data_IF_405915998423
#
_entry.id   IF_405915998423
#
_cell.length_a   1.000
_cell.length_b   1.000
_cell.length_c   1.000
_cell.angle_alpha   90.00
_cell.angle_beta   90.00
_cell.angle_gamma   90.00
#
_symmetry.space_group_name_H-M   'P 1'
#
loop_
_entity.id
_entity.type
_entity.pdbx_description
1 polymer ?
#
# COMPACT_ATOMS: atom_id res chain seq x y z
N UNK A 1 23.01 -17.98 -7.80
CA UNK A 1 23.11 -18.19 -5.61
C UNK A 1 23.11 -19.21 -5.08
N UNK A 2 24.23 -20.00 -4.35
CA UNK A 2 23.79 -21.02 -3.74
C UNK A 2 23.02 -20.71 -2.36
N UNK A 3 21.72 -20.19 -1.61
CA UNK A 3 21.49 -20.33 -0.34
C UNK A 3 21.99 -21.43 0.22
N UNK A 4 22.52 -21.60 1.13
CA UNK A 4 22.44 -22.53 1.89
C UNK A 4 21.05 -22.46 3.46
N UNK A 5 20.88 -23.10 3.00
CA UNK A 5 19.46 -23.50 4.07
C UNK A 5 20.28 -23.52 5.49
N UNK A 6 19.85 -22.54 6.81
CA UNK A 6 20.25 -23.19 7.67
C UNK A 6 19.03 -22.21 8.66
N UNK A 7 18.74 -23.45 9.75
CA UNK A 7 17.83 -22.39 10.65
C UNK A 7 18.66 -22.02 11.88
N UNK A 8 18.35 -20.80 12.28
CA UNK A 8 19.46 -19.92 13.56
C UNK A 8 18.48 -20.69 14.73
N UNK A 9 19.44 -20.98 16.08
CA UNK A 9 19.27 -21.49 17.26
C UNK A 9 17.91 -20.71 17.72
N UNK A 10 17.45 -19.24 17.38
CA UNK A 10 16.25 -18.56 17.90
C UNK A 10 15.04 -19.15 17.09
N UNK A 11 15.50 -19.46 16.19
CA UNK A 11 14.38 -19.86 14.82
C UNK A 11 13.82 -21.48 15.26
N UNK A 12 14.72 -22.04 15.64
CA UNK A 12 14.31 -23.96 16.32
C UNK A 12 13.57 -23.39 17.57
N UNK A 13 14.05 -22.30 18.75
CA UNK A 13 13.50 -22.13 19.75
C UNK A 13 12.19 -21.61 19.84
N UNK A 14 11.99 -20.30 18.27
CA UNK A 14 10.55 -20.07 18.14
C UNK A 14 9.38 -21.53 17.86
N UNK A 15 10.04 -22.21 16.90
CA UNK A 15 9.09 -23.23 16.24
C UNK A 15 9.28 -24.28 17.36
N UNK A 16 10.18 -24.49 18.26
CA UNK A 16 10.00 -25.47 19.35
C UNK A 16 9.13 -25.03 20.38
N UNK A 17 9.06 -24.00 20.47
CA UNK A 17 7.93 -23.73 21.52
C UNK A 17 6.06 -22.84 21.18
N UNK A 18 6.33 -23.51 19.95
CA UNK A 18 4.76 -23.36 19.13
C UNK A 18 4.52 -24.16 17.89
N UNK A 19 4.01 -25.75 18.47
CA UNK A 19 3.22 -26.75 17.79
C UNK A 19 2.05 -26.23 16.71
N UNK A 20 1.60 -25.06 17.29
CA UNK A 20 0.24 -24.39 16.20
C UNK A 20 1.03 -23.77 14.89
N UNK A 21 1.96 -22.49 15.73
CA UNK A 21 2.33 -22.09 14.48
C UNK A 21 3.16 -23.14 13.59
N UNK A 22 3.81 -24.02 14.19
CA UNK A 22 4.61 -24.71 13.07
C UNK A 22 3.83 -25.53 12.17
N UNK A 23 2.74 -25.44 12.15
CA UNK A 23 1.65 -26.25 11.55
C UNK A 23 1.31 -25.23 10.31
N UNK A 24 0.87 -24.05 10.37
CA UNK A 24 0.90 -22.99 9.75
C UNK A 24 1.65 -22.50 8.81
N UNK A 25 2.82 -22.92 8.87
CA UNK A 25 4.38 -22.46 8.31
C UNK A 25 5.37 -23.63 7.91
N UNK A 26 5.19 -23.50 6.31
CA UNK A 26 6.47 -24.68 6.01
C UNK A 26 7.60 -24.17 5.86
N UNK A 27 8.74 -24.17 6.82
CA UNK A 27 9.74 -23.35 6.67
C UNK A 27 10.72 -23.65 5.32
N UNK A 28 10.78 -22.50 4.74
CA UNK A 28 11.67 -22.68 3.86
C UNK A 28 12.42 -21.12 4.58
N UNK A 29 13.60 -21.31 5.52
CA UNK A 29 14.16 -20.58 6.31
C UNK A 29 15.91 -19.97 5.42
N UNK A 30 15.95 -18.73 5.16
CA UNK A 30 17.23 -18.12 5.16
C UNK A 30 17.37 -17.32 6.11
N UNK A 31 18.68 -18.06 6.57
CA UNK A 31 19.44 -17.09 7.48
C UNK A 31 20.33 -16.44 6.42
N UNK A 32 20.72 -15.35 7.10
CA UNK A 32 21.62 -14.17 6.49
C UNK A 32 22.23 -13.60 8.11
N UNK A 33 23.74 -13.50 7.32
CA UNK A 33 24.35 -12.74 8.94
C UNK A 33 24.70 -11.53 8.17
N UNK A 34 24.93 -10.27 8.81
CA UNK A 34 24.99 -8.77 8.45
C UNK A 34 25.81 -8.02 9.68
N UNK A 35 27.05 -8.08 9.73
CA UNK A 35 27.67 -6.95 10.48
C UNK A 35 27.20 -7.33 12.40
N UNK A 36 26.90 -8.46 12.80
CA UNK A 36 26.66 -8.79 13.78
C UNK A 36 25.30 -9.07 14.31
N UNK A 37 24.19 -8.79 12.98
CA UNK A 37 22.78 -9.06 12.82
C UNK A 37 22.55 -10.21 12.40
N UNK A 38 21.54 -11.27 12.55
CA UNK A 38 20.93 -11.84 12.25
C UNK A 38 19.50 -11.90 11.48
N UNK A 39 19.28 -11.77 10.14
CA UNK A 39 18.06 -11.75 9.66
C UNK A 39 17.79 -13.11 8.72
N UNK A 40 16.38 -13.29 9.66
CA UNK A 40 15.55 -14.72 8.84
C UNK A 40 14.40 -14.20 8.03
N UNK A 41 14.32 -14.70 6.88
CA UNK A 41 13.08 -14.91 5.87
C UNK A 41 12.82 -16.04 6.57
N UNK A 42 11.08 -16.03 6.98
CA UNK A 42 10.53 -17.36 6.81
C UNK A 42 9.46 -17.13 5.83
N UNK A 43 9.06 -18.43 4.79
CA UNK A 43 7.58 -18.56 4.45
C UNK A 43 6.63 -19.29 4.69
N UNK A 44 5.79 -18.99 4.71
CA UNK A 44 3.67 -19.42 4.85
C UNK A 44 3.21 -19.95 4.17
N UNK A 45 2.98 -21.38 3.88
CA UNK A 45 2.18 -21.59 2.94
C UNK A 45 0.41 -21.48 3.14
N UNK A 46 0.51 -20.28 2.34
CA UNK A 46 -1.30 -20.12 2.35
C UNK A 46 -2.39 -21.34 2.03
N UNK A 47 -2.41 -22.48 1.45
CA UNK A 47 -3.00 -23.87 1.98
C UNK A 47 -2.93 -23.90 3.49
N UNK A 48 -2.63 -23.98 4.29
CA UNK A 48 -2.24 -24.64 5.66
C UNK A 48 -3.22 -23.33 6.82
N UNK A 49 -2.99 -22.41 6.15
CA UNK A 49 -4.25 -20.92 6.97
C UNK A 49 -5.98 -21.59 6.27
N UNK A 50 -6.01 -22.27 5.83
CA UNK A 50 -7.25 -22.99 5.67
C UNK A 50 -7.63 -24.10 6.21
N UNK A 51 -6.63 -24.67 6.92
CA UNK A 51 -6.74 -26.42 7.50
C UNK A 51 -6.21 -26.29 8.90
N UNK A 52 -6.85 -25.77 9.89
CA UNK A 52 -7.00 -26.08 11.12
C UNK A 52 -7.77 -25.62 11.99
N UNK A 53 -8.64 -25.72 12.26
CA UNK A 53 -9.46 -25.08 13.69
C UNK A 53 -8.54 -26.07 14.78
N UNK A 54 -7.86 -25.32 15.72
CA UNK A 54 -7.11 -25.72 16.70
C UNK A 54 -7.68 -26.80 17.28
N UNK A 55 -7.36 -28.06 18.08
CA UNK A 55 -7.69 -28.94 18.58
C UNK A 55 -8.45 -28.14 20.16
N UNK A 56 -9.63 -28.13 20.62
CA UNK A 56 -10.54 -27.21 21.72
C UNK A 56 -9.53 -27.47 22.65
N UNK A 57 -8.71 -26.46 22.74
CA UNK A 57 -8.33 -26.36 24.47
C UNK A 57 -8.90 -24.69 24.78
N UNK A 58 -9.50 -24.87 25.68
CA UNK A 58 -10.66 -24.02 26.57
C UNK A 58 -10.20 -22.61 26.25
N UNK A 59 -10.80 -21.95 25.25
CA UNK A 59 -10.43 -20.76 24.64
C UNK A 59 -11.36 -19.85 26.01
N UNK A 60 -10.59 -18.72 26.32
CA UNK A 60 -11.37 -17.65 27.21
C UNK A 60 -13.34 -17.81 26.70
N UNK A 61 -13.57 -17.46 27.59
CA UNK A 61 -15.33 -17.89 27.48
C UNK A 61 -15.80 -17.03 26.74
N UNK A 62 -15.19 -15.78 26.44
CA UNK A 62 -15.33 -14.77 25.80
C UNK A 62 -14.97 -14.70 23.76
N UNK A 63 -14.81 -16.07 23.99
CA UNK A 63 -14.33 -16.43 22.36
C UNK A 63 -15.23 -16.82 21.68
N UNK A 64 -15.60 -15.69 20.53
CA UNK A 64 -16.78 -16.00 19.58
C UNK A 64 -15.79 -16.81 18.59
N UNK A 65 -16.30 -18.60 18.06
CA UNK A 65 -16.44 -19.44 17.49
C UNK A 65 -16.62 -19.49 16.62
N UNK A 66 -15.21 -19.20 15.42
CA UNK A 66 -15.86 -19.13 13.63
C UNK A 66 -14.60 -17.96 13.09
N UNK A 67 -14.10 -17.05 13.79
CA UNK A 67 -12.94 -16.11 12.79
C UNK A 67 -12.06 -17.16 12.82
N UNK A 68 -11.54 -17.79 11.34
CA UNK A 68 -9.91 -17.88 11.20
C UNK A 68 -9.60 -16.58 10.94
N UNK A 69 -7.80 -17.19 11.09
CA UNK A 69 -7.27 -15.78 11.63
C UNK A 69 -6.67 -15.01 10.26
N UNK A 70 -7.85 -13.87 10.35
CA UNK A 70 -8.30 -12.86 9.21
C UNK A 70 -7.15 -11.73 8.80
N UNK A 71 -5.80 -11.81 9.53
CA UNK A 71 -4.96 -11.62 7.87
C UNK A 71 -3.41 -11.03 9.56
N UNK A 72 -2.52 -10.68 8.60
CA UNK A 72 -1.33 -10.42 8.90
C UNK A 72 -1.41 -9.82 10.12
N UNK A 73 -2.32 -8.91 11.15
CA UNK A 73 -2.44 -8.49 11.95
C UNK A 73 -2.27 -9.15 13.38
N UNK A 74 -3.55 -9.86 13.06
CA UNK A 74 -3.64 -11.21 13.81
C UNK A 74 -2.18 -11.98 14.14
N UNK A 75 -1.58 -12.31 13.13
CA UNK A 75 -0.16 -13.15 13.46
C UNK A 75 0.58 -12.19 13.71
N UNK A 76 0.64 -10.71 13.74
CA UNK A 76 1.84 -10.05 14.53
C UNK A 76 1.32 -10.27 15.59
N UNK A 77 0.18 -10.01 15.89
CA UNK A 77 -0.44 -9.60 17.41
C UNK A 77 0.14 -10.69 18.41
N UNK A 78 -0.44 -11.95 17.64
CA UNK A 78 0.01 -13.57 18.49
C UNK A 78 1.60 -13.58 18.53
N UNK A 79 1.96 -13.51 17.13
CA UNK A 79 3.50 -13.87 17.75
C UNK A 79 4.06 -12.70 18.72
N UNK A 80 3.88 -11.68 18.33
CA UNK A 80 4.15 -10.60 19.75
C UNK A 80 3.77 -10.78 21.43
N UNK A 81 2.71 -12.10 21.54
CA UNK A 81 2.51 -12.62 22.42
C UNK A 81 3.73 -13.45 22.85
N UNK A 82 3.92 -14.37 21.75
CA UNK A 82 4.95 -15.65 22.19
C UNK A 82 5.84 -15.62 21.84
N UNK A 83 6.38 -14.40 21.26
CA UNK A 83 7.94 -14.39 20.97
C UNK A 83 8.50 -13.21 21.38
N UNK A 84 7.83 -12.59 22.03
CA UNK A 84 8.52 -11.19 22.19
C UNK A 84 8.88 -10.18 21.41
N UNK A 85 9.43 -9.04 21.72
CA UNK A 85 10.26 -8.06 20.45
C UNK A 85 9.00 -7.56 19.82
N UNK A 86 9.01 -6.35 19.03
CA UNK A 86 7.87 -5.58 18.19
C UNK A 86 7.85 -6.30 16.78
N UNK A 87 5.89 -6.34 16.91
CA UNK A 87 5.87 -7.34 15.30
C UNK A 87 5.29 -6.23 14.28
N UNK A 88 5.50 -5.53 13.45
CA UNK A 88 4.62 -4.66 12.26
C UNK A 88 4.22 -5.63 11.24
N UNK A 89 2.72 -4.77 11.02
CA UNK A 89 2.50 -5.96 10.11
C UNK A 89 2.00 -5.22 9.10
N UNK A 90 1.73 -5.41 7.77
CA UNK A 90 2.01 -5.15 6.16
C UNK A 90 1.10 -5.74 5.45
N UNK A 91 0.63 -5.24 4.56
CA UNK A 91 -0.26 -6.65 3.56
C UNK A 91 0.58 -7.54 3.10
N UNK A 92 1.90 -7.04 2.92
CA UNK A 92 2.47 -8.35 2.43
C UNK A 92 3.23 -9.59 3.58
N UNK A 93 3.01 -9.29 4.69
CA UNK A 93 3.81 -10.15 5.43
C UNK A 93 3.93 -9.01 7.17
N UNK A 94 4.63 -9.96 8.17
CA UNK A 94 4.58 -9.61 9.25
C UNK A 94 6.33 -9.17 9.60
N UNK A 95 7.00 -8.04 10.25
CA UNK A 95 8.22 -8.01 10.26
C UNK A 95 8.67 -7.94 11.93
N UNK A 96 9.16 -8.92 12.33
CA UNK A 96 9.79 -8.91 13.73
C UNK A 96 11.30 -7.83 13.65
N UNK A 97 10.95 -7.04 14.74
CA UNK A 97 12.74 -6.64 15.39
C UNK A 97 12.47 -7.07 17.39
N UNK A 98 13.88 -7.26 17.23
CA UNK A 98 14.16 -7.12 18.54
C UNK A 98 15.52 -7.02 18.74
N UNK A 99 16.07 -5.86 19.54
CA UNK A 99 17.35 -5.42 19.66
C UNK A 99 17.41 -4.79 18.28
N UNK A 100 19.10 -5.50 17.81
CA UNK A 100 19.47 -5.97 16.56
C UNK A 100 18.84 -6.50 15.82
N UNK A 101 18.29 -7.40 15.96
CA UNK A 101 17.84 -8.39 14.73
C UNK A 101 16.11 -7.93 14.35
N UNK A 102 16.24 -8.96 13.13
CA UNK A 102 14.46 -8.72 12.74
C UNK A 102 14.39 -9.89 11.96
N UNK A 103 13.07 -10.23 11.86
CA UNK A 103 12.93 -11.28 11.14
C UNK A 103 11.69 -10.83 10.37
N UNK A 104 11.38 -11.68 9.28
CA UNK A 104 10.59 -11.39 8.09
C UNK A 104 9.64 -12.52 7.89
N UNK A 105 8.43 -12.32 7.63
CA UNK A 105 7.57 -13.83 7.76
C UNK A 105 6.40 -13.17 6.83
N UNK A 106 6.46 -13.59 5.53
CA UNK A 106 5.36 -13.82 4.16
C UNK A 106 5.26 -14.94 3.30
N UNK A 107 3.88 -14.64 2.23
CA UNK A 107 3.91 -15.71 1.40
C UNK A 107 4.74 -15.65 0.63
N UNK A 108 4.88 -17.29 0.34
CA UNK A 108 6.27 -17.56 -0.60
C UNK A 108 5.91 -16.94 -2.13
N UNK A 109 4.98 -16.74 -2.53
CA UNK A 109 4.33 -15.77 -4.42
C UNK A 109 4.82 -14.10 -4.03
N UNK A 110 5.43 -14.06 -2.51
CA UNK A 110 5.82 -12.14 -2.44
C UNK A 110 7.52 -12.59 -2.47
N UNK A 111 8.23 -13.70 -2.19
CA UNK A 111 9.59 -13.90 -2.02
C UNK A 111 10.19 -13.39 -2.99
N UNK A 112 9.70 -13.82 -4.15
CA UNK A 112 10.45 -13.90 -5.35
C UNK A 112 10.57 -12.08 -6.19
N UNK A 113 9.26 -11.86 -5.69
CA UNK A 113 8.92 -10.34 -5.76
C UNK A 113 9.94 -9.33 -5.39
N UNK A 114 10.24 -9.65 -4.01
CA UNK A 114 10.99 -8.90 -2.95
C UNK A 114 12.42 -8.93 -3.24
N UNK A 115 13.05 -10.41 -3.46
CA UNK A 115 14.34 -10.56 -4.46
C UNK A 115 15.03 -9.51 -5.41
N UNK A 116 13.65 -10.08 -6.21
CA UNK A 116 14.05 -9.01 -7.68
C UNK A 116 13.84 -7.43 -7.09
N UNK A 117 13.13 -7.10 -6.28
CA UNK A 117 12.99 -5.01 -6.33
C UNK A 117 14.29 -5.06 -5.48
N UNK A 118 14.89 -6.22 -4.24
CA UNK A 118 16.32 -5.43 -3.81
C UNK A 118 17.51 -5.65 -4.97
N UNK A 119 17.46 -6.50 -5.73
CA UNK A 119 18.67 -6.84 -6.86
C UNK A 119 18.25 -5.42 -7.81
N UNK A 120 17.08 -4.73 -7.89
CA UNK A 120 16.69 -3.41 -8.65
C UNK A 120 17.64 -2.29 -7.81
N UNK A 121 17.06 -2.57 -6.43
CA UNK A 121 17.78 -1.08 -5.74
C UNK A 121 19.09 -1.34 -5.44
N UNK A 122 19.73 -2.43 -5.41
CA UNK A 122 21.52 -2.64 -5.68
C UNK A 122 21.56 -2.55 -6.75
N UNK A 123 21.08 -2.71 -7.52
CA UNK A 123 21.89 -2.26 -8.80
C UNK A 123 21.83 -1.00 -9.43
N UNK A 124 20.98 0.02 -8.90
CA UNK A 124 20.48 1.51 -8.87
C UNK A 124 21.88 1.91 -8.02
N UNK A 125 21.73 1.46 -6.62
CA UNK A 125 22.26 2.30 -5.74
C UNK A 125 23.70 2.05 -5.17
N UNK A 126 23.93 0.25 -5.52
CA UNK A 126 25.47 -0.20 -5.36
C UNK A 126 25.30 -0.77 -3.78
N UNK A 127 24.28 -0.57 -2.74
CA UNK A 127 24.03 -0.32 -1.71
C UNK A 127 24.27 -1.93 -1.54
N UNK A 128 24.78 -2.64 -0.94
CA UNK A 128 25.00 -4.10 -0.80
C UNK A 128 23.87 -4.83 0.32
N UNK A 129 23.80 -4.31 1.28
CA UNK A 129 22.97 -3.84 2.55
C UNK A 129 21.31 -3.55 2.51
N UNK A 130 20.65 -4.48 2.12
CA UNK A 130 19.41 -3.82 1.86
C UNK A 130 18.28 -4.51 2.67
N UNK A 131 17.30 -3.78 3.00
CA UNK A 131 16.07 -4.39 3.69
C UNK A 131 15.35 -5.16 3.40
N UNK A 132 14.71 -5.67 3.72
CA UNK A 132 13.27 -6.79 2.85
C UNK A 132 12.46 -6.09 3.33
N UNK A 133 11.87 -5.28 3.67
CA UNK A 133 10.47 -4.16 3.77
C UNK A 133 11.00 -3.43 2.47
N UNK A 134 9.72 -3.57 1.37
CA UNK A 134 9.24 -2.89 0.45
C UNK A 134 9.55 -1.64 0.38
N UNK A 135 9.01 -0.92 1.43
CA UNK A 135 9.01 0.46 1.57
C UNK A 135 10.12 1.36 2.11
N UNK A 136 11.37 0.38 2.72
CA UNK A 136 12.82 0.53 3.15
C UNK A 136 13.38 0.58 1.94
N UNK A 137 13.30 0.08 1.08
CA UNK A 137 14.03 -0.60 -0.13
C UNK A 137 13.89 0.94 -0.86
N UNK A 138 12.36 1.29 -0.99
CA UNK A 138 12.15 2.09 -1.78
C UNK A 138 12.22 4.16 -1.35
N UNK A 139 12.93 3.95 0.21
CA UNK A 139 13.21 4.80 0.86
C UNK A 139 14.94 5.13 0.87
N UNK A 140 15.68 3.76 0.28
CA UNK A 140 16.64 3.57 -0.21
C UNK A 140 17.12 3.70 -1.48
N UNK A 141 16.30 3.84 -2.12
CA UNK A 141 16.02 4.78 -3.87
C UNK A 141 15.87 6.14 -3.67
N UNK A 142 15.27 6.43 -2.83
CA UNK A 142 14.96 8.38 -2.39
C UNK A 142 16.37 9.10 -1.90
N UNK A 143 16.99 7.82 -0.76
CA UNK A 143 18.22 8.32 0.18
C UNK A 143 19.01 8.49 -1.01
N UNK A 144 19.45 7.88 -1.97
CA UNK A 144 20.18 7.47 -3.24
C UNK A 144 20.11 8.67 -4.39
N UNK A 145 18.83 9.06 -4.62
CA UNK A 145 19.02 10.01 -5.61
C UNK A 145 19.33 11.67 -4.83
N UNK A 146 19.50 11.80 -3.29
CA UNK A 146 20.03 12.75 -2.99
C UNK A 146 19.25 14.13 -2.98
N UNK A 147 18.14 14.00 -3.20
CA UNK A 147 17.46 15.02 -3.46
C UNK A 147 16.95 15.42 -1.90
N UNK A 148 17.10 16.93 -1.23
CA UNK A 148 17.14 17.29 0.19
C UNK A 148 16.14 18.28 0.15
N UNK A 149 14.68 17.92 0.24
CA UNK A 149 13.65 19.43 0.09
C UNK A 149 13.85 20.15 1.41
N UNK A 150 14.01 21.27 1.34
CA UNK A 150 14.23 21.58 2.55
C UNK A 150 13.12 21.95 3.79
N UNK A 151 12.73 21.69 5.08
CA UNK A 151 11.67 21.31 5.73
C UNK A 151 10.62 22.42 5.50
N UNK A 152 9.27 22.57 4.55
CA UNK A 152 8.59 23.15 4.42
C UNK A 152 7.67 23.05 5.38
N UNK A 153 6.80 24.08 6.62
CA UNK A 153 5.61 23.93 6.69
C UNK A 153 4.66 23.79 5.91
N UNK A 154 4.52 24.59 5.09
CA UNK A 154 3.20 24.31 4.00
C UNK A 154 3.36 23.38 3.09
N UNK A 155 4.42 22.32 3.08
CA UNK A 155 3.77 20.90 2.48
C UNK A 155 3.05 20.50 3.18
N UNK A 156 2.85 20.18 4.59
CA UNK A 156 1.61 19.50 5.05
C UNK A 156 0.69 20.16 5.19
N UNK A 157 0.58 21.28 4.24
CA UNK A 157 -0.89 22.33 4.28
C UNK A 157 -1.84 21.55 3.05
N UNK A 158 -0.89 20.86 2.07
CA UNK A 158 -1.63 20.09 1.10
C UNK A 158 -2.63 19.13 1.66
N UNK A 159 -2.35 18.56 3.09
CA UNK A 159 -3.22 17.77 3.76
C UNK A 159 -3.98 18.21 4.85
N UNK A 160 -4.28 19.68 4.80
CA UNK A 160 -5.08 20.34 5.85
C UNK A 160 -6.61 19.72 5.56
N UNK A 161 -7.00 19.39 4.15
CA UNK A 161 -8.16 18.92 3.79
C UNK A 161 -8.24 17.69 3.00
N UNK A 162 -6.89 16.61 3.01
CA UNK A 162 -7.16 15.49 2.52
C UNK A 162 -7.69 14.21 3.81
N UNK A 163 -9.09 13.83 3.54
CA UNK A 163 -9.14 13.03 4.18
C UNK A 163 -8.38 11.66 3.47
N UNK A 164 -7.64 10.55 4.15
CA UNK A 164 -6.77 9.98 3.48
C UNK A 164 -7.98 8.72 3.15
N UNK A 165 -7.81 9.01 2.14
CA UNK A 165 -8.25 8.45 0.20
C UNK A 165 -9.54 8.49 0.25
N UNK A 166 -10.29 8.95 -0.95
CA UNK A 166 -11.46 9.06 -1.61
C UNK A 166 -11.88 7.70 -1.69
N UNK A 167 -12.90 7.31 -0.66
CA UNK A 167 -13.76 6.48 -0.14
C UNK A 167 -15.22 6.46 -0.54
N UNK A 168 -15.49 5.95 -1.38
CA UNK A 168 -17.17 5.64 -1.78
C UNK A 168 -17.68 4.49 -1.67
N UNK A 169 -18.78 4.35 -1.18
CA UNK A 169 -19.15 2.65 -1.26
C UNK A 169 -20.70 3.04 -0.46
N UNK A 170 -21.77 2.45 -1.64
CA UNK A 170 -22.67 2.12 -1.57
C UNK A 170 -23.07 0.72 -1.64
N UNK A 171 -23.68 0.08 -0.34
CA UNK A 171 -23.47 -1.20 -0.35
C UNK A 171 -25.11 -1.49 -1.52
N UNK A 172 -24.67 -2.60 -2.49
CA UNK A 172 -25.77 -2.87 -3.14
C UNK A 172 -25.79 -3.64 -4.13
N UNK A 173 -26.89 -4.70 -4.86
CA UNK A 173 -26.35 -6.11 -5.75
C UNK A 173 -27.21 -4.48 -7.02
N UNK A 174 -26.61 -5.43 -7.99
CA UNK A 174 -27.31 -4.51 -9.45
C UNK A 174 -26.86 -5.46 -10.34
N UNK A 175 -27.83 -5.78 -11.44
CA UNK A 175 -27.99 -6.78 -12.25
C UNK A 175 -26.95 -6.64 -13.77
N UNK A 176 -26.34 -5.37 -13.56
CA UNK A 176 -25.03 -4.52 -14.38
C UNK A 176 -24.51 -3.51 -14.07
N UNK A 177 -23.02 -3.43 -13.89
CA UNK A 177 -21.95 -2.26 -13.73
C UNK A 177 -21.12 -2.71 -14.37
N UNK A 178 -20.19 -1.73 -13.96
CA UNK A 178 -18.27 -1.79 -14.75
C UNK A 178 -17.70 -1.85 -13.88
N UNK A 179 -16.72 -2.42 -13.84
CA UNK A 179 -15.19 -2.14 -13.01
C UNK A 179 -14.03 -1.37 -14.17
N UNK A 180 -14.16 -0.28 -13.18
CA UNK A 180 -13.14 0.22 -13.89
C UNK A 180 -11.65 0.81 -12.90
N UNK A 181 -10.40 0.70 -13.86
CA UNK A 181 -9.30 0.60 -12.96
C UNK A 181 -8.27 2.00 -13.88
N UNK A 182 -7.61 2.51 -13.29
CA UNK A 182 -6.59 3.49 -13.22
C UNK A 182 -5.52 2.31 -12.87
N UNK A 183 -4.94 2.36 -14.19
CA UNK A 183 -3.75 1.46 -14.01
C UNK A 183 -2.46 1.99 -13.62
N UNK A 184 -1.57 1.91 -12.58
CA UNK A 184 -0.52 2.69 -11.76
C UNK A 184 -1.14 3.78 -11.78
N UNK A 185 -1.83 4.50 -11.08
CA UNK A 185 -2.47 5.83 -10.58
C UNK A 185 -0.88 6.77 -10.44
N UNK A 186 -0.72 6.41 -9.16
CA UNK A 186 0.16 7.31 -8.25
C UNK A 186 1.38 7.50 -9.21
N UNK A 187 1.97 5.94 -9.50
CA UNK A 187 3.30 6.17 -10.44
C UNK A 187 3.12 7.14 -11.74
N UNK A 188 1.86 7.11 -12.64
CA UNK A 188 1.55 7.88 -13.87
C UNK A 188 1.71 9.69 -13.66
N UNK A 189 0.97 9.59 -12.35
CA UNK A 189 1.25 11.35 -11.77
C UNK A 189 2.40 11.48 -11.26
N UNK A 190 3.23 10.85 -10.79
CA UNK A 190 4.25 10.97 -10.73
C UNK A 190 5.11 11.17 -11.77
N UNK A 191 4.95 10.55 -12.49
CA UNK A 191 5.80 10.54 -14.03
C UNK A 191 5.92 11.70 -14.60
N UNK A 192 4.63 12.98 -14.35
CA UNK A 192 4.36 13.51 -15.29
C UNK A 192 4.72 14.54 -13.99
N UNK A 193 5.49 14.64 -13.02
CA UNK A 193 5.67 15.98 -12.08
C UNK A 193 6.98 16.41 -12.46
N UNK A 194 7.18 17.91 -13.17
CA UNK A 194 8.64 18.35 -13.73
C UNK A 194 9.67 18.21 -12.21
N UNK A 195 9.48 18.25 -11.36
CA UNK A 195 9.90 18.20 -10.42
C UNK A 195 9.70 17.42 -9.18
N UNK A 196 10.36 16.43 -8.35
CA UNK A 196 9.97 16.06 -6.99
C UNK A 196 10.34 16.94 -5.46
N UNK A 197 10.76 18.44 -6.40
CA UNK A 197 11.20 19.56 -5.32
C UNK A 197 10.23 20.68 -5.92
N UNK A 198 9.40 20.86 -4.75
CA UNK A 198 8.26 21.68 -5.13
C UNK A 198 7.80 22.55 -3.83
N UNK A 199 7.18 24.12 -3.77
CA UNK A 199 6.90 24.99 -2.91
C UNK A 199 5.26 25.30 -2.71
N UNK A 200 5.08 25.27 -2.25
CA UNK A 200 3.53 26.29 -2.27
C UNK A 200 4.05 27.57 -2.16
N UNK A 201 3.33 28.23 -2.72
CA UNK A 201 3.66 30.31 -2.66
C UNK A 201 1.65 30.08 -2.48
N UNK A 202 1.42 30.63 -1.60
CA UNK A 202 0.00 31.99 -1.55
C UNK A 202 -0.01 32.64 -2.28
N UNK A 203 -1.53 32.76 -2.61
CA UNK A 203 -2.80 32.05 -1.97
C UNK A 203 -2.93 30.42 -2.33
N UNK A 204 -2.34 30.06 -3.39
CA UNK A 204 -2.42 28.24 -3.27
C UNK A 204 -1.68 27.65 -4.50
N UNK A 205 -0.76 28.43 -5.33
CA UNK A 205 0.15 28.20 -6.13
C UNK A 205 1.19 27.04 -5.78
N UNK A 206 1.18 25.41 -6.83
CA UNK A 206 2.60 24.65 -6.72
C UNK A 206 3.63 25.50 -7.79
N UNK A 207 4.59 25.50 -7.37
CA UNK A 207 5.68 26.32 -7.97
C UNK A 207 6.52 24.90 -8.46
N UNK A 208 7.33 24.00 -9.07
CA UNK A 208 8.01 23.13 -9.26
C UNK A 208 9.43 23.68 -9.41
N UNK A 209 10.28 23.55 -8.35
CA UNK A 209 11.82 23.76 -8.44
C UNK A 209 12.80 22.87 -9.32
N UNK A 210 13.82 23.89 -10.00
CA UNK A 210 14.57 23.03 -11.15
C UNK A 210 15.39 21.88 -10.65
N UNK A 211 15.63 20.83 -10.37
CA UNK A 211 17.05 20.06 -10.51
C UNK A 211 17.97 20.31 -11.47
N UNK A 212 18.97 20.26 -10.43
CA UNK A 212 20.59 20.07 -11.33
C UNK A 212 20.50 19.17 -12.31
N UNK A 213 21.05 18.78 -13.01
CA UNK A 213 21.46 17.70 -14.47
C UNK A 213 21.58 16.33 -13.94
N UNK A 214 22.39 16.31 -12.56
CA UNK A 214 22.90 15.25 -11.43
C UNK A 214 21.82 15.05 -10.56
N UNK A 215 21.13 15.61 -10.49
CA UNK A 215 20.02 14.97 -9.64
C UNK A 215 18.70 14.74 -10.53
N UNK A 216 18.23 15.19 -11.43
CA UNK A 216 17.38 15.04 -12.71
C UNK A 216 17.67 13.63 -13.05
N UNK A 217 19.07 13.45 -13.54
CA UNK A 217 19.36 11.65 -14.01
C UNK A 217 19.33 10.85 -13.11
N UNK A 218 19.27 11.09 -11.78
CA UNK A 218 19.04 10.38 -10.47
C UNK A 218 17.69 9.71 -10.02
N UNK A 219 16.96 11.28 -10.34
CA UNK A 219 15.63 11.23 -9.92
C UNK A 219 14.66 10.24 -11.38
N UNK A 220 15.15 10.46 -12.79
CA UNK A 220 15.03 9.62 -13.87
C UNK A 220 15.03 8.10 -13.33
N UNK A 221 16.36 8.03 -13.33
CA UNK A 221 16.91 6.56 -12.92
C UNK A 221 15.77 5.61 -11.45
N UNK A 222 15.45 6.84 -10.68
CA UNK A 222 14.43 6.03 -9.55
C UNK A 222 13.40 5.51 -10.02
N UNK A 223 12.56 6.61 -10.97
CA UNK A 223 11.30 6.02 -11.58
C UNK A 223 11.81 4.92 -12.40
N UNK A 224 12.57 4.87 -13.50
CA UNK A 224 12.73 3.80 -14.16
C UNK A 224 12.84 2.51 -13.55
N UNK A 225 13.64 2.44 -12.70
CA UNK A 225 13.85 1.88 -11.89
C UNK A 225 12.51 1.03 -11.14
N UNK A 226 11.88 1.97 -10.27
CA UNK A 226 10.63 1.86 -9.63
C UNK A 226 9.15 1.34 -11.03
N UNK A 227 9.30 1.52 -12.05
CA UNK A 227 8.43 1.46 -12.71
C UNK A 227 8.13 -0.23 -13.46
N UNK A 228 9.53 -1.01 -13.64
CA UNK A 228 9.45 -2.16 -13.62
C UNK A 228 8.92 -3.08 -12.39
N UNK A 229 8.96 -2.63 -11.28
CA UNK A 229 8.73 -3.39 -9.85
C UNK A 229 7.50 -3.08 -9.37
N UNK A 230 6.41 -3.84 -10.05
CA UNK A 230 5.16 -2.99 -9.21
C UNK A 230 4.67 -2.87 -7.64
N UNK A 231 5.86 -3.75 -6.81
CA UNK A 231 5.83 -3.38 -5.37
C UNK A 231 6.58 -2.10 -4.67
N UNK A 232 7.97 -1.92 -6.09
CA UNK A 232 8.57 -0.28 -5.36
C UNK A 232 7.98 0.27 -5.89
N UNK A 233 6.87 0.67 -7.24
CA UNK A 233 6.30 1.45 -7.93
C UNK A 233 5.26 1.87 -6.91
N UNK A 234 4.36 1.15 -6.22
CA UNK A 234 3.48 1.31 -4.95
C UNK A 234 4.58 1.69 -3.92
N UNK A 235 4.59 1.50 -3.77
CA UNK A 235 5.67 1.80 -2.25
C UNK A 235 6.29 3.44 -2.44
N UNK A 236 7.26 3.91 -3.85
CA UNK A 236 7.67 4.76 -3.98
C UNK A 236 7.53 5.72 -2.96
N UNK A 237 6.00 6.38 -3.81
CA UNK A 237 4.91 7.40 -3.45
C UNK A 237 4.15 7.33 -1.65
N UNK A 238 3.97 5.80 -1.58
CA UNK A 238 3.95 5.92 -0.08
C UNK A 238 5.11 6.36 1.13
N UNK A 239 6.52 5.92 0.18
CA UNK A 239 7.61 6.19 1.05
C UNK A 239 8.02 7.79 1.45
N UNK A 240 7.89 8.26 0.22
CA UNK A 240 8.29 9.83 -0.23
C UNK A 240 7.24 10.68 1.05
N UNK A 241 5.52 10.29 1.02
CA UNK A 241 4.60 10.68 1.48
C UNK A 241 5.48 10.74 3.45
N UNK A 242 5.30 9.25 3.75
CA UNK A 242 5.43 8.71 4.61
C UNK A 242 4.50 8.46 6.00
N UNK A 243 4.85 8.10 7.07
CA UNK A 243 3.40 8.19 8.15
C UNK A 243 2.78 9.22 8.16
N UNK A 244 1.42 9.26 7.49
CA UNK A 244 0.10 10.10 7.86
C UNK A 244 -0.70 10.24 9.48
N UNK A 245 -0.56 8.65 9.71
CA UNK A 245 -0.72 8.43 11.11
C UNK A 245 -0.09 7.59 11.52
N UNK A 246 -0.13 7.70 13.17
CA UNK A 246 1.26 6.79 14.44
C UNK A 246 1.19 5.65 13.71
N UNK A 247 2.19 5.04 13.00
CA UNK A 247 2.29 3.62 12.85
C UNK A 247 1.88 2.34 14.01
N UNK A 248 1.92 1.33 13.83
CA UNK A 248 1.11 0.29 14.89
C UNK A 248 2.21 -0.74 14.81
N UNK A 249 3.02 -1.08 15.93
CA UNK A 249 3.71 -2.10 16.13
C UNK A 249 2.64 -2.71 17.55
N UNK A 250 2.91 -4.60 17.36
CA UNK A 250 2.78 -5.06 18.95
C UNK A 250 3.62 -5.73 19.67
N UNK A 251 3.40 -5.66 20.51
CA UNK A 251 4.57 -5.94 21.73
C UNK A 251 3.48 -6.74 23.10
N UNK A 252 4.42 -7.63 23.05
CA UNK A 252 3.68 -8.49 24.20
C UNK A 252 1.96 -8.36 24.33
N UNK A 253 1.66 -8.91 23.31
CA UNK A 253 0.31 -8.63 23.10
C UNK A 253 -0.17 -7.58 22.77
N UNK A 254 -0.24 -6.60 23.37
CA UNK A 254 -0.45 -4.93 22.78
C UNK A 254 -0.15 -3.86 21.75
N UNK A 255 -1.39 -3.03 21.44
CA UNK A 255 -0.94 -2.40 20.49
C UNK A 255 -0.27 -1.16 20.70
N UNK A 256 1.10 -0.89 20.24
CA UNK A 256 1.78 0.41 20.77
C UNK A 256 2.10 0.82 19.59
N UNK A 257 2.08 2.34 19.88
CA UNK A 257 2.13 3.61 18.80
C UNK A 257 4.03 3.58 18.20
N UNK A 258 3.78 3.18 16.97
CA UNK A 258 5.08 3.34 16.43
C UNK A 258 5.44 5.15 16.11
N UNK A 259 6.96 5.50 15.82
CA UNK A 259 7.80 7.04 15.70
C UNK A 259 6.31 7.16 13.99
N UNK A 260 5.99 8.56 14.16
CA UNK A 260 5.48 8.60 12.72
C UNK A 260 7.14 9.40 11.98
N UNK A 261 7.34 8.57 10.80
CA UNK A 261 8.37 8.84 9.98
C UNK A 261 8.16 9.56 9.18
N UNK A 262 8.88 10.84 8.96
CA UNK A 262 8.51 11.52 7.74
C UNK A 262 8.76 10.89 6.53
N UNK A 263 8.48 11.05 5.20
CA UNK A 263 9.07 10.75 4.00
C UNK A 263 9.90 11.98 3.72
N UNK A 264 11.13 11.38 2.46
CA UNK A 264 11.99 12.65 2.06
C UNK A 264 11.81 13.69 1.28
N UNK A 265 10.58 13.24 0.43
CA UNK A 265 9.93 13.97 -0.50
C UNK A 265 8.32 14.63 -0.55
N UNK A 266 8.67 15.08 1.02
CA UNK A 266 6.56 14.55 1.77
C UNK A 266 5.93 15.59 0.65
N UNK A 267 5.81 16.78 0.53
CA UNK A 267 5.09 17.59 -0.59
C UNK A 267 4.68 17.26 -2.03
N UNK A 268 5.89 16.33 -2.33
CA UNK A 268 5.56 15.82 -3.70
C UNK A 268 4.87 14.49 -3.47
N UNK A 269 4.94 13.94 -2.68
CA UNK A 269 4.67 12.27 -2.14
C UNK A 269 2.65 12.54 -1.69
N UNK A 270 2.74 14.22 -1.43
CA UNK A 270 1.08 14.34 -0.86
C UNK A 270 0.43 14.93 -1.84
N UNK A 271 0.89 16.12 -2.96
CA UNK A 271 0.40 16.47 -4.24
C UNK A 271 0.31 14.94 -5.33
N UNK A 272 1.06 13.94 -5.19
CA UNK A 272 0.54 12.80 -6.01
C UNK A 272 -0.56 11.99 -5.35
N UNK A 273 -0.44 11.74 -3.78
CA UNK A 273 -2.00 11.79 -3.51
C UNK A 273 -3.04 12.36 -3.46
N UNK A 274 -2.46 13.56 -3.38
CA UNK A 274 -3.86 14.85 -3.61
C UNK A 274 -4.52 15.05 -5.18
N UNK A 275 -3.36 14.41 -6.02
CA UNK A 275 -4.13 14.45 -7.02
C UNK A 275 -4.33 13.22 -7.68
N UNK A 276 -4.35 12.14 -7.15
CA UNK A 276 -5.27 11.08 -7.50
C UNK A 276 -6.97 11.00 -6.68
N UNK A 277 -6.85 11.75 -5.45
CA UNK A 277 -7.85 11.60 -4.55
C UNK A 277 -8.92 12.69 -5.97
N UNK A 278 -8.53 13.44 -6.40
CA UNK A 278 -9.29 14.59 -6.01
C UNK A 278 -10.11 14.34 -7.80
N UNK A 279 -8.78 13.74 -8.92
CA UNK A 279 -9.20 13.35 -10.10
C UNK A 279 -10.38 11.59 -9.76
N UNK A 280 -10.25 11.19 -8.88
CA UNK A 280 -11.44 10.35 -8.79
C UNK A 280 -13.10 11.19 -8.44
N UNK A 281 -12.75 11.69 -7.10
CA UNK A 281 -13.61 12.50 -6.47
C UNK A 281 -14.42 13.75 -8.37
N UNK A 282 -14.03 13.95 -8.74
CA UNK A 282 -14.43 14.42 -10.57
C UNK A 282 -15.39 13.41 -11.46
N UNK A 283 -14.70 12.04 -10.99
CA UNK A 283 -14.96 11.16 -11.31
C UNK A 283 -16.71 10.96 -10.92
N UNK A 284 -16.59 10.74 -9.86
CA UNK A 284 -17.65 10.00 -8.97
C UNK A 284 -18.65 11.26 -9.57
N UNK A 285 -18.76 12.21 -8.79
CA UNK A 285 -19.07 13.71 -9.34
C UNK A 285 -20.06 13.29 -10.27
N UNK A 286 -19.40 13.49 -11.82
CA UNK A 286 -19.86 13.60 -12.83
C UNK A 286 -20.58 12.69 -13.60
N UNK A 287 -20.48 11.12 -12.31
CA UNK A 287 -20.88 9.89 -12.71
C UNK A 287 -22.49 10.59 -11.95
N UNK A 288 -23.07 11.70 -11.72
CA UNK A 288 -24.19 12.11 -11.13
C UNK A 288 -25.06 11.18 -10.17
N UNK A 289 -24.15 10.06 -9.44
CA UNK A 289 -25.14 9.15 -8.74
C UNK A 289 -24.83 7.73 -9.16
N UNK A 290 -24.22 7.36 -9.81
CA UNK A 290 -23.81 6.26 -10.95
C UNK A 290 -22.39 5.32 -10.05
N UNK A 291 -21.73 6.28 -9.28
CA UNK A 291 -20.90 5.41 -8.58
C UNK A 291 -21.64 4.59 -7.40
N UNK A 292 -21.04 3.50 -7.44
CA UNK A 292 -21.66 1.80 -6.43
C UNK A 292 -20.33 2.20 -5.37
N UNK A 293 -19.26 2.10 -5.87
CA UNK A 293 -17.81 2.33 -5.18
C UNK A 293 -17.05 2.96 -6.19
N UNK A 294 -16.06 3.70 -4.89
CA UNK A 294 -14.93 4.43 -5.59
C UNK A 294 -13.72 4.37 -4.74
N UNK A 295 -12.16 3.92 -4.81
CA UNK A 295 -11.36 3.92 -4.51
C UNK A 295 -10.41 4.84 -5.17
N UNK A 296 -9.18 5.52 -4.77
CA UNK A 296 -8.47 6.27 -5.55
C UNK A 296 -7.22 5.88 -6.74
N UNK A 297 -7.62 4.40 -7.10
CA UNK A 297 -7.43 3.78 -8.29
C UNK A 297 -8.48 3.08 -8.98
N UNK A 298 -9.88 3.43 -9.00
CA UNK A 298 -10.44 2.53 -9.10
C UNK A 298 -12.34 2.71 -9.06
N UNK A 299 -13.09 2.44 -9.76
CA UNK A 299 -14.51 2.66 -8.98
C UNK A 299 -15.26 1.19 -9.97
N UNK A 300 -16.47 0.94 -9.30
CA UNK A 300 -17.99 0.93 -9.95
C UNK A 300 -18.90 1.63 -10.09
N UNK A 301 -19.03 1.51 -11.61
CA UNK A 301 -19.99 2.28 -11.82
C UNK A 301 -21.37 1.63 -12.65
N UNK A 302 -22.37 1.88 -12.11
CA UNK A 302 -23.89 1.70 -12.46
C UNK A 302 -24.14 1.55 -14.08
N UNK A 303 -25.43 0.79 -14.78
CA UNK A 303 -25.71 1.18 -16.17
C UNK A 303 -25.79 2.45 -16.19
N UNK A 304 -24.84 2.69 -17.32
CA UNK A 304 -24.74 4.83 -17.99
C UNK A 304 -23.88 5.22 -17.23
N UNK A 305 -23.15 4.53 -16.09
CA UNK A 305 -21.83 5.15 -15.76
C UNK A 305 -21.09 4.79 -16.82
N UNK A 306 -20.62 5.69 -17.64
CA UNK A 306 -18.75 5.41 -18.82
C UNK A 306 -18.22 6.26 -18.36
N UNK A 307 -16.85 6.22 -17.39
CA UNK A 307 -15.98 7.45 -16.99
C UNK A 307 -15.48 8.09 -18.47
N UNK A 308 -16.03 7.31 -19.81
CA UNK A 308 -14.96 7.71 -21.36
C UNK A 308 -16.31 8.70 -21.76
N UNK A 309 -17.43 8.54 -21.33
CA UNK A 309 -18.79 8.50 -22.70
C UNK A 309 -18.53 10.48 -22.36
N UNK A 310 -18.79 11.00 -21.29
CA UNK A 310 -19.29 12.58 -20.62
C UNK A 310 -17.75 13.75 -20.28
N UNK A 311 -16.66 12.88 -20.19
CA UNK A 311 -15.42 13.55 -20.08
C UNK A 311 -14.70 13.19 -18.99
N UNK A 312 -13.60 12.49 -19.14
CA UNK A 312 -12.86 11.71 -18.17
C UNK A 312 -11.43 12.49 -18.17
N UNK A 313 -11.46 13.15 -16.78
CA UNK A 313 -10.31 13.49 -16.25
C UNK A 313 -8.99 12.95 -16.38
N UNK A 314 -9.29 11.42 -16.40
CA UNK A 314 -7.77 10.12 -16.18
C UNK A 314 -7.45 10.40 -17.92
N UNK A 315 -8.25 10.67 -18.71
CA UNK A 315 -7.60 10.75 -20.24
C UNK A 315 -7.39 12.09 -20.55
N UNK A 316 -7.88 12.89 -20.16
CA UNK A 316 -7.28 14.57 -20.43
C UNK A 316 -5.84 14.80 -19.78
N UNK A 317 -5.57 13.96 -18.88
CA UNK A 317 -4.69 13.90 -18.14
C UNK A 317 -3.36 12.26 -18.99
N UNK A 318 -3.73 11.91 -19.68
CA UNK A 318 -3.34 10.95 -20.79
C UNK A 318 -3.05 9.98 -19.46
N UNK A 319 -4.12 9.46 -18.46
CA UNK A 319 -3.70 8.63 -17.42
C UNK A 319 -4.57 7.62 -17.97
N UNK A 320 -3.91 6.52 -17.71
CA UNK A 320 -4.49 4.86 -18.65
C UNK A 320 -6.05 4.13 -17.83
N UNK A 321 -6.74 4.59 -18.49
CA UNK A 321 -8.28 3.89 -17.30
C UNK A 321 -8.89 2.77 -18.47
N UNK A 322 -8.69 1.67 -17.30
CA UNK A 322 -9.14 0.35 -18.49
C UNK A 322 -10.64 -0.25 -17.33
N UNK A 323 -11.58 -0.34 -18.12
CA UNK A 323 -12.82 -1.39 -18.04
C UNK A 323 -11.93 -3.19 -17.63
N UNK A 324 -11.95 -3.47 -16.42
CA UNK A 324 -11.50 -5.03 -16.33
C UNK A 324 -12.52 -5.53 -16.27
N UNK A 325 -13.86 -5.46 -15.50
CA UNK A 325 -15.01 -6.66 -16.23
C UNK A 325 -16.43 -5.50 -15.86
N UNK A 326 -17.36 -6.57 -16.32
CA UNK A 326 -18.93 -5.93 -15.78
C UNK A 326 -19.60 -7.03 -15.86
N UNK A 327 -20.64 -7.08 -15.41
CA UNK A 327 -22.20 -7.37 -15.20
C UNK A 327 -22.76 -7.51 -14.34
N UNK A 328 -23.09 -8.41 -13.42
CA UNK A 328 -23.96 -8.45 -12.05
C UNK A 328 -22.69 -8.28 -11.00
N UNK A 329 -23.69 -7.46 -9.94
CA UNK A 329 -22.64 -6.64 -9.35
C UNK A 329 -22.84 -6.88 -7.90
N UNK A 330 -22.48 -7.16 -6.37
CA UNK A 330 -22.32 -6.80 -5.66
C UNK A 330 -21.31 -6.37 -4.63
N UNK A 331 -21.79 -4.96 -4.23
CA UNK A 331 -20.90 -4.09 -3.02
C UNK A 331 -21.55 -4.41 -1.99
N UNK A 332 -20.42 -5.47 -0.91
CA UNK A 332 -21.34 -5.32 0.60
C UNK A 332 -20.25 -4.18 1.16
N UNK A 333 -19.10 -3.80 1.25
CA UNK A 333 -18.55 -2.76 1.94
C UNK A 333 -17.12 -2.49 0.79
N UNK A 334 -16.40 -1.19 2.22
CA UNK A 334 -15.22 -1.06 1.59
C UNK A 334 -14.33 -2.17 1.26
N UNK A 335 -13.86 -2.59 0.26
CA UNK A 335 -12.49 -3.24 -0.12
C UNK A 335 -13.63 -4.84 -0.71
N UNK A 336 -14.85 -4.84 -0.12
CA UNK A 336 -15.75 -6.07 -0.44
C UNK A 336 -16.53 -6.09 -1.47
N UNK A 337 -16.27 -6.91 -2.66
CA UNK A 337 -17.51 -5.93 -3.69
C UNK A 337 -16.74 -7.56 -4.92
N UNK A 338 -17.80 -8.00 -5.77
CA UNK A 338 -17.95 -8.40 -6.76
C UNK A 338 -18.38 -7.28 -7.87
N UNK A 339 -17.99 -7.72 -9.06
CA UNK A 339 -18.41 -6.89 -10.53
C UNK A 339 -18.24 -7.99 -11.30
N UNK A 340 -18.86 -8.44 -11.92
CA UNK A 340 -18.87 -9.69 -13.38
C UNK A 340 -18.15 -10.90 -12.74
N UNK A 341 -16.47 -10.92 -13.55
CA UNK A 341 -15.58 -12.11 -13.44
C UNK A 341 -14.80 -11.41 -12.15
N UNK A 342 -14.77 -10.08 -11.63
CA UNK A 342 -13.70 -9.68 -10.55
C UNK A 342 -14.14 -9.67 -9.51
N UNK A 343 -13.40 -10.22 -8.41
CA UNK A 343 -13.99 -9.99 -7.10
C UNK A 343 -12.45 -9.46 -5.84
N UNK A 344 -12.84 -9.18 -5.02
CA UNK A 344 -11.49 -9.06 -4.08
C UNK A 344 -11.53 -10.27 -3.53
N UNK A 345 -10.23 -10.21 -2.83
CA UNK A 345 -10.10 -11.40 -1.69
C UNK A 345 -11.02 -11.65 -0.75
N UNK A 346 -11.39 -10.62 -0.51
CA UNK A 346 -12.50 -10.74 1.40
C UNK A 346 -13.76 -11.14 0.55
N UNK A 347 -14.41 -11.12 -0.34
CA UNK A 347 -15.77 -11.34 -0.90
C UNK A 347 -15.47 -12.75 -1.22
N UNK A 348 -16.79 -12.71 -0.31
CA UNK A 348 -17.98 -14.05 -0.10
C UNK A 348 -18.71 -13.96 -0.73
N UNK A 349 -19.94 -15.12 -1.68
CA UNK A 349 -20.77 -15.06 -2.11
C UNK A 349 -21.99 -14.98 -0.91
N UNK A 350 -22.54 -14.12 -1.33
CA UNK A 350 -23.51 -13.74 0.18
C UNK A 350 -24.42 -15.07 0.31
N UNK A 351 -24.35 -15.61 1.46
CA UNK A 351 -24.99 -16.77 2.37
C UNK A 351 -24.97 -16.15 3.63
N UNK A 352 -23.89 -14.94 4.31
CA UNK A 352 -23.73 -14.95 4.92
C UNK A 352 -23.61 -13.35 5.22
N UNK A 353 -24.74 -12.39 5.57
CA UNK A 353 -24.38 -10.82 5.72
C UNK A 353 -23.90 -9.94 6.67
N UNK A 354 -22.70 -9.93 6.42
CA UNK A 354 -21.82 -9.31 7.55
C UNK A 354 -22.27 -8.08 7.16
N UNK A 355 -22.87 -7.03 8.76
CA UNK A 355 -23.16 -5.57 8.33
C UNK A 355 -22.03 -4.89 8.60
N UNK A 356 -21.13 -4.68 7.77
CA UNK A 356 -20.00 -3.61 7.78
C UNK A 356 -20.92 -2.51 8.89
N UNK A 357 -19.72 -1.32 9.61
CA UNK A 357 -20.43 -0.17 10.05
C UNK A 357 -20.53 0.54 8.60
N UNK A 358 -21.79 1.59 8.62
CA UNK A 358 -21.45 2.65 8.02
C UNK A 358 -20.53 3.75 8.39
N UNK A 359 -19.63 4.00 7.18
CA UNK A 359 -18.44 5.12 7.80
C UNK A 359 -19.10 6.57 7.45
N UNK A 360 -19.76 7.59 7.74
CA UNK A 360 -20.53 8.73 7.35
C UNK A 360 -19.92 8.75 5.91
N UNK A 361 -20.56 9.41 5.24
CA UNK A 361 -20.34 9.54 3.96
C UNK A 361 -19.96 11.29 3.97
N UNK A 362 -18.77 11.28 3.55
CA UNK A 362 -18.16 12.57 3.92
C UNK A 362 -18.26 13.21 2.25
N UNK A 363 -19.41 14.38 2.48
CA UNK A 363 -19.25 15.56 1.29
C UNK A 363 -18.73 16.13 2.00
N UNK A 364 -17.54 16.75 1.16
CA UNK A 364 -16.07 17.84 1.65
C UNK A 364 -16.35 18.92 0.71
N UNK A 365 -16.77 20.09 0.24
CA UNK A 365 -16.73 21.29 0.10
C UNK A 365 -15.19 21.69 -0.57
N UNK A 366 -14.59 21.18 -1.65
CA UNK A 366 -13.85 21.52 -2.30
C UNK A 366 -13.11 23.24 -2.67
N UNK A 367 -12.59 24.35 -2.50
CA UNK A 367 -12.22 25.68 -2.62
C UNK A 367 -11.22 25.05 -3.96
N UNK A 368 -11.66 24.66 -4.97
CA UNK A 368 -10.99 24.38 -6.79
C UNK A 368 -10.01 23.24 -6.72
N UNK A 369 -10.12 22.26 -7.69
CA UNK A 369 -9.50 21.26 -8.01
C UNK A 369 -8.45 21.76 -8.22
N UNK A 370 -7.29 21.07 -7.45
CA UNK A 370 -5.69 21.31 -7.07
C UNK A 370 -4.75 20.30 -8.54
N UNK A 371 -5.54 19.42 -9.21
CA UNK A 371 -5.14 19.18 -10.06
C UNK A 371 -5.26 20.14 -11.53
N UNK A 372 -6.26 20.56 -11.64
CA UNK A 372 -6.28 21.70 -12.51
C UNK A 372 -5.39 22.92 -12.64
N UNK A 373 -5.03 23.06 -11.80
CA UNK A 373 -4.11 24.04 -10.95
C UNK A 373 -2.58 24.13 -12.17
N UNK A 374 -2.33 22.41 -11.91
CA UNK A 374 -0.80 21.86 -12.35
C UNK A 374 -0.76 20.94 -13.51
N UNK A 375 -1.82 20.29 -13.74
CA UNK A 375 -1.56 19.35 -14.59
C UNK A 375 -1.59 20.29 -15.88
N UNK A 376 -2.84 20.99 -16.39
CA UNK A 376 -2.93 21.60 -17.50
C UNK A 376 -1.75 22.97 -17.81
N UNK A 377 -0.83 23.37 -16.85
CA UNK A 377 0.57 24.12 -16.95
C UNK A 377 1.67 22.86 -17.85
N UNK A 378 1.43 21.64 -17.83
CA UNK A 378 2.62 20.30 -18.04
C UNK A 378 2.28 20.63 -19.62
N UNK A 379 1.44 20.48 -19.80
CA UNK A 379 0.61 20.29 -21.35
C UNK A 379 1.06 21.38 -22.76
N UNK A 380 1.74 22.42 -21.92
CA UNK A 380 2.48 23.32 -22.42
C UNK A 380 3.77 23.33 -23.21
N UNK A 381 4.60 22.17 -23.44
CA UNK A 381 5.78 21.67 -23.81
C UNK A 381 5.67 20.65 -24.53
N UNK A 382 4.99 20.48 -25.87
CA UNK A 382 5.26 19.87 -26.94
C UNK A 382 6.21 20.40 -28.10
#
# INVERSE_FOLDING_TARGET
MNCKIRASQYVNHIFHSLPALARMIIPVLYEMRDEGRIYDLAMVDPQLWTLTPAPARELPKDHIPGEPYSGWQEVARYCSTKLGGQWRYTPNGVTWNHGGEALWITNPSMVESIYSARACVHHLTGVSKLPFGVGALARKMLDWCGIVEKNWRSGDELRKDVKHYYQFCTPCTRPKASYWDVKSCFSSILDRMPSPLLTLVPPSRIVFLPLSPFHKGRWEAVKDAAREHKLLRNCLVGSMTGGSKQGWYWYRGNKKPSPKVRGPLRPAGLLVARTAYELLAEVVERANGAALYANVDSCILDEGGDPLHTFNPYTRYDLEIRKLAEGETEVCGIGVYRCGSKRTKLYQPSGAMFASPQLPSITTTISGPVWSRWLDNVRIKK
#
